data_IF_365454035207
#
_entry.id   IF_365454035207
#
_cell.length_a   1.000
_cell.length_b   1.000
_cell.length_c   1.000
_cell.angle_alpha   90.00
_cell.angle_beta   90.00
_cell.angle_gamma   90.00
#
_symmetry.space_group_name_H-M   'P 1'
#
loop_
_entity.id
_entity.type
_entity.pdbx_description
1 polymer ?
#
# COMPACT_ATOMS: atom_id res chain seq x y z
N UNK A 1 -3.46 -14.74 4.52
CA UNK A 1 -3.32 -13.11 5.04
C UNK A 1 -2.27 -13.31 6.05
N UNK A 2 -1.36 -13.24 5.81
CA UNK A 2 -0.10 -12.82 6.75
C UNK A 2 -0.12 -11.43 6.74
N UNK A 3 -1.08 -10.35 7.50
CA UNK A 3 -1.01 -9.50 7.84
C UNK A 3 0.16 -9.63 9.15
N UNK A 4 1.28 -9.46 8.96
CA UNK A 4 1.86 -9.16 10.52
C UNK A 4 1.49 -8.99 11.60
N UNK A 5 1.30 -9.89 12.59
CA UNK A 5 0.84 -9.40 14.03
C UNK A 5 1.17 -8.09 14.60
N UNK A 6 2.19 -7.01 13.44
CA UNK A 6 2.74 -5.95 14.37
C UNK A 6 1.47 -4.97 13.80
N UNK A 7 1.41 -3.53 14.58
CA UNK A 7 0.63 -2.25 14.14
C UNK A 7 1.75 -2.04 13.04
N UNK A 8 1.61 -1.99 11.76
CA UNK A 8 1.77 -1.03 10.69
C UNK A 8 2.68 0.50 11.08
N UNK A 9 3.49 0.90 10.77
CA UNK A 9 4.20 2.21 11.10
C UNK A 9 3.61 2.99 9.63
N UNK A 10 3.61 4.72 10.16
CA UNK A 10 2.95 5.67 9.12
C UNK A 10 3.89 5.56 8.42
N UNK A 11 3.72 5.89 6.90
CA UNK A 11 4.45 5.68 5.45
C UNK A 11 4.76 4.03 5.02
N UNK A 12 4.73 3.47 5.73
CA UNK A 12 4.84 2.02 5.56
C UNK A 12 4.00 1.72 4.30
N UNK A 13 5.05 1.12 3.53
CA UNK A 13 4.21 0.98 2.24
C UNK A 13 3.84 -0.69 1.93
N UNK A 14 2.51 -1.35 1.87
CA UNK A 14 2.37 -2.64 1.55
C UNK A 14 1.49 -3.04 0.36
N UNK A 15 2.23 -4.05 0.00
CA UNK A 15 2.11 -4.49 -1.74
C UNK A 15 1.09 -5.48 -1.85
N UNK A 16 -0.16 -4.91 -2.38
CA UNK A 16 -1.72 -6.46 -2.56
C UNK A 16 -1.98 -6.38 -3.91
N UNK A 17 -1.58 -7.12 -4.74
CA UNK A 17 -2.07 -7.71 -5.86
C UNK A 17 -1.79 -6.16 -6.89
N UNK A 18 -2.53 -5.97 -7.36
CA UNK A 18 -2.38 -4.32 -8.39
C UNK A 18 -2.48 -3.67 -7.43
N UNK A 19 -2.61 -2.88 -6.29
CA UNK A 19 -2.49 -2.29 -5.41
C UNK A 19 -1.33 -1.77 -4.89
N UNK A 20 -1.02 -0.91 -4.35
CA UNK A 20 -0.26 -0.44 -3.30
C UNK A 20 -1.12 0.79 -2.38
N UNK A 21 -0.66 0.17 -1.15
CA UNK A 21 -1.38 0.77 0.22
C UNK A 21 -0.07 1.67 1.17
N UNK A 22 -0.70 2.59 1.54
CA UNK A 22 0.68 3.39 2.29
C UNK A 22 -0.34 4.18 3.51
N UNK A 23 0.30 3.67 4.36
CA UNK A 23 -0.36 3.86 5.65
C UNK A 23 -0.13 5.53 6.43
N UNK A 24 -1.00 6.10 6.44
CA UNK A 24 -1.22 7.31 6.44
C UNK A 24 -1.56 8.14 7.97
N UNK A 25 -2.37 7.30 8.60
CA UNK A 25 -2.70 7.51 10.04
C UNK A 25 -3.07 6.35 10.49
N UNK A 26 -2.22 6.24 11.77
CA UNK A 26 -2.35 4.84 13.17
C UNK A 26 -2.31 5.73 14.10
N UNK A 27 -3.45 5.03 14.75
CA UNK A 27 -3.91 5.55 16.06
C UNK A 27 -4.04 4.42 17.49
N UNK A 28 -3.38 4.42 17.90
CA UNK A 28 -2.82 3.02 19.13
C UNK A 28 -2.16 1.87 17.86
N UNK A 29 -3.30 0.61 18.08
CA UNK A 29 -2.81 -0.09 17.38
C UNK A 29 -3.96 -0.14 16.42
N UNK A 30 -4.68 0.51 15.49
CA UNK A 30 -5.61 0.59 14.60
C UNK A 30 -5.31 1.45 13.31
N UNK A 31 -5.09 1.21 12.13
CA UNK A 31 -4.74 1.93 11.11
C UNK A 31 -6.04 2.88 10.92
N UNK A 32 -6.22 4.33 10.58
CA UNK A 32 -7.27 5.38 10.02
C UNK A 32 -7.44 5.37 9.05
N UNK A 33 -6.29 5.89 8.46
CA UNK A 33 -6.19 5.90 7.05
C UNK A 33 -5.14 5.40 6.55
N UNK A 34 -5.35 5.27 5.07
CA UNK A 34 -4.66 4.76 3.99
C UNK A 34 -4.90 5.22 2.43
N UNK A 35 -3.65 5.67 2.16
CA UNK A 35 -3.71 6.16 0.52
C UNK A 35 -3.38 4.73 -0.16
N UNK A 36 -4.92 4.13 -0.76
CA UNK A 36 -4.64 2.88 -1.75
C UNK A 36 -4.35 3.86 -3.23
N UNK A 37 -3.39 3.08 -3.93
CA UNK A 37 -2.70 3.23 -5.23
C UNK A 37 -2.73 2.30 -6.38
N UNK A 38 -3.52 2.14 -7.18
CA UNK A 38 -4.24 1.04 -8.64
C UNK A 38 -2.30 1.67 -9.32
N UNK A 39 -1.58 0.63 -9.00
CA UNK A 39 -0.43 0.96 -9.98
C UNK A 39 -1.40 0.22 -11.32
N UNK A 40 -1.08 1.17 -12.33
CA UNK A 40 -1.49 0.60 -13.56
C UNK A 40 -0.06 -0.10 -14.11
N UNK A 41 -0.72 -1.25 -14.88
CA UNK A 41 1.04 -1.99 -15.40
C UNK A 41 0.92 -0.59 -16.85
N UNK A 42 2.12 -0.59 -16.71
CA UNK A 42 3.05 0.28 -17.32
C UNK A 42 2.77 0.13 -18.94
N UNK A 43 1.88 1.47 -19.59
CA UNK A 43 1.89 1.05 -20.74
C UNK A 43 3.13 0.72 -21.53
N UNK A 44 3.56 -0.81 -22.02
CA UNK A 44 5.20 -0.65 -21.80
C UNK A 44 5.01 0.20 -23.28
N UNK A 45 6.12 0.85 -23.46
CA UNK A 45 6.33 2.33 -24.16
C UNK A 45 7.40 1.81 -25.49
N UNK A 46 6.88 0.60 -26.12
CA UNK A 46 7.44 0.01 -27.09
C UNK A 46 7.36 1.15 -28.49
N UNK A 47 7.73 2.63 -28.18
CA UNK A 47 8.55 2.84 -29.60
C UNK A 47 9.26 2.53 -30.01
N UNK A 48 9.23 1.59 -30.91
CA UNK A 48 10.34 1.42 -32.00
C UNK A 48 10.37 2.63 -32.71
#
# INVERSE_FOLDING_TARGET
>A
FDLTGTVPQIKQQIEYGPYKLIIEKVDRNRIIEVLLIKENAAASDTGK
#
